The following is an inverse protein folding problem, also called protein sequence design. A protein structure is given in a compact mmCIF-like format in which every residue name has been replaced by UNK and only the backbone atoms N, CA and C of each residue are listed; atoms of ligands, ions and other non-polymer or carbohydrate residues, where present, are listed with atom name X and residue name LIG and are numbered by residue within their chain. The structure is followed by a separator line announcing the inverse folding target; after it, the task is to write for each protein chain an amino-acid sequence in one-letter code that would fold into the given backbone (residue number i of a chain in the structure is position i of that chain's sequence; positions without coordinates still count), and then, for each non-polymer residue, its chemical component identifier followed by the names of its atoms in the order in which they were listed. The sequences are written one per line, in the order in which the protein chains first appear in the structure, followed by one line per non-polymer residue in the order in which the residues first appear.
data_IF_406203056786
#
_entry.id   IF_406203056786
#
_cell.length_a   1.000
_cell.length_b   1.000
_cell.length_c   1.000
_cell.angle_alpha   90.00
_cell.angle_beta   90.00
_cell.angle_gamma   90.00
#
_symmetry.space_group_name_H-M   'P 1'
#
loop_
_entity.id
_entity.type
_entity.pdbx_description
1 polymer ?
#
# COMPACT_ATOMS: atom_id res chain seq x y z
N UNK A 1 -9.08 17.40 7.34
CA UNK A 1 -9.69 18.44 6.15
C UNK A 1 -10.45 17.25 6.15
N UNK A 2 -11.83 17.55 5.72
CA UNK A 2 -13.36 17.17 4.96
C UNK A 2 -12.87 16.22 3.67
N UNK A 3 -12.00 16.89 2.88
CA UNK A 3 -11.29 15.72 1.90
C UNK A 3 -10.90 14.32 2.01
N UNK A 4 -10.11 13.92 2.88
CA UNK A 4 -8.98 13.35 3.36
C UNK A 4 -10.31 12.21 3.87
N UNK A 5 -11.29 12.69 5.00
CA UNK A 5 -11.82 11.86 5.75
C UNK A 5 -12.87 11.38 4.62
N UNK A 6 -13.92 12.30 3.19
CA UNK A 6 -14.10 11.54 2.25
C UNK A 6 -13.56 10.14 1.49
N UNK A 7 -12.00 10.90 1.25
CA UNK A 7 -11.44 9.44 0.31
C UNK A 7 -11.16 7.86 1.76
N UNK A 8 -11.07 8.66 2.69
CA UNK A 8 -11.18 7.26 3.84
C UNK A 8 -12.84 6.94 3.63
N UNK A 9 -13.59 7.48 4.00
CA UNK A 9 -14.89 6.64 3.81
C UNK A 9 -15.17 5.79 2.54
N UNK A 10 -14.39 6.35 1.31
CA UNK A 10 -14.59 5.88 0.25
C UNK A 10 -13.57 4.35 -0.18
N UNK A 11 -12.46 4.72 0.38
CA UNK A 11 -11.61 3.76 1.10
C UNK A 11 -12.36 2.53 1.44
N UNK A 12 -12.50 2.43 2.32
CA UNK A 12 -13.53 1.55 3.31
C UNK A 12 -14.74 0.89 2.48
N UNK A 13 -15.87 1.86 1.92
CA UNK A 13 -16.72 1.25 0.80
C UNK A 13 -16.60 0.79 -0.42
N UNK A 14 -15.03 1.43 -0.64
CA UNK A 14 -14.72 0.08 -2.04
C UNK A 14 -13.87 -0.70 -2.17
N UNK A 15 -13.57 -1.59 -0.53
CA UNK A 15 -12.60 -2.33 -0.17
C UNK A 15 -12.88 -3.65 -0.71
N UNK A 16 -14.16 -3.96 0.06
CA UNK A 16 -14.08 -5.31 -0.79
C UNK A 16 -14.24 -5.63 -2.37
N UNK A 17 -15.36 -4.47 -2.98
CA UNK A 17 -15.64 -4.79 -4.45
C UNK A 17 -14.25 -4.71 -5.17
N UNK A 18 -13.19 -4.21 -4.66
CA UNK A 18 -11.64 -4.00 -4.86
C UNK A 18 -10.97 -5.06 -4.84
N UNK A 19 -10.84 -6.06 -4.12
CA UNK A 19 -10.45 -7.26 -3.54
C UNK A 19 -10.86 -8.34 -4.14
N UNK A 20 -12.30 -8.17 -4.53
CA UNK A 20 -13.18 -9.28 -5.46
C UNK A 20 -12.71 -8.95 -6.97
N UNK A 21 -12.36 -7.55 -7.30
CA UNK A 21 -11.76 -7.83 -8.44
C UNK A 21 -10.47 -8.31 -8.96
N UNK A 22 -9.74 -8.13 -7.66
CA UNK A 22 -8.35 -8.99 -8.12
C UNK A 22 -8.40 -10.29 -7.94
N UNK A 23 -9.55 -11.18 -6.97
CA UNK A 23 -9.57 -11.70 -7.33
C UNK A 23 -10.24 -12.69 -8.57
N UNK A 24 -10.83 -11.84 -9.44
CA UNK A 24 -11.73 -11.89 -10.28
C UNK A 24 -10.24 -12.28 -11.50
N UNK A 25 -9.47 -11.27 -11.35
CA UNK A 25 -8.09 -10.84 -11.95
C UNK A 25 -7.63 -12.34 -12.32
N UNK A 26 -7.34 -12.60 -11.04
CA UNK A 26 -6.16 -13.82 -10.48
C UNK A 26 -7.09 -15.16 -11.37
N UNK A 27 -8.34 -15.64 -11.28
CA UNK A 27 -8.66 -16.59 -11.61
C UNK A 27 -8.84 -16.19 -13.04
N UNK A 28 -9.16 -15.48 -13.62
CA UNK A 28 -8.57 -15.15 -15.23
C UNK A 28 -7.46 -15.41 -15.66
N UNK A 29 -6.55 -15.36 -15.15
CA UNK A 29 -5.14 -16.02 -15.26
C UNK A 29 -4.94 -17.29 -15.28
N UNK A 30 -5.46 -17.34 -13.77
CA UNK A 30 -4.99 -19.20 -13.09
C UNK A 30 -6.38 -19.53 -12.63
N UNK A 31 -7.34 -20.50 -13.23
CA UNK A 31 -8.16 -20.80 -13.31
C UNK A 31 -8.03 -22.00 -11.66
N UNK A 32 -6.80 -21.90 -11.16
CA UNK A 32 -6.59 -23.05 -10.06
C UNK A 32 -6.31 -22.49 -8.73
N UNK A 33 -6.36 -20.72 -8.98
CA UNK A 33 -6.50 -19.75 -7.19
C UNK A 33 -8.02 -20.00 -6.87
N UNK A 34 -7.30 -21.04 -5.65
CA UNK A 34 -8.48 -20.62 -4.85
C UNK A 34 -9.37 -19.54 -3.93
N UNK A 35 -10.38 -19.51 -3.55
CA UNK A 35 -11.30 -18.26 -2.98
C UNK A 35 -9.93 -18.02 -1.66
N UNK A 36 -10.57 -19.26 -0.59
CA UNK A 36 -9.79 -19.11 0.70
C UNK A 36 -8.65 -18.64 0.26
N UNK A 37 -7.50 -19.18 -0.42
CA UNK A 37 -5.99 -18.98 -0.60
C UNK A 37 -5.75 -17.31 -1.09
N UNK A 38 -6.56 -17.24 -1.89
CA UNK A 38 -6.45 -15.42 -2.46
C UNK A 38 -6.98 -14.25 -1.66
N UNK A 39 -7.81 -14.36 -0.95
CA UNK A 39 -8.76 -13.78 0.29
C UNK A 39 -7.63 -14.06 1.72
N UNK A 40 -6.62 -15.08 1.69
CA UNK A 40 -5.57 -15.43 2.77
C UNK A 40 -4.45 -14.69 2.81
N UNK A 41 -4.76 -14.29 1.33
CA UNK A 41 -2.91 -13.81 0.96
C UNK A 41 -2.63 -12.49 0.75
N UNK A 42 -3.78 -11.91 -0.18
CA UNK A 42 -4.13 -10.75 -0.74
C UNK A 42 -4.67 -9.49 0.11
N UNK A 43 -4.61 -8.66 -0.11
CA UNK A 43 -4.54 -7.63 0.78
C UNK A 43 -4.47 -6.57 0.49
N UNK A 44 -6.10 -4.96 0.48
CA UNK A 44 -6.10 -4.28 -0.15
C UNK A 44 -4.86 -2.86 0.54
N UNK A 45 -3.95 -2.36 -0.38
CA UNK A 45 -3.49 -1.56 0.35
C UNK A 45 -3.98 0.20 -0.48
N UNK A 46 -4.38 1.26 0.26
CA UNK A 46 -4.33 2.30 -0.05
C UNK A 46 -3.55 3.31 0.03
N UNK A 47 -3.41 4.33 -0.81
CA UNK A 47 -2.63 5.35 -0.80
C UNK A 47 -3.04 6.11 0.72
N UNK A 48 -2.43 7.00 1.17
CA UNK A 48 -2.79 7.90 2.29
C UNK A 48 -3.71 9.01 1.71
N UNK A 49 -4.63 9.28 1.95
CA UNK A 49 -5.84 10.24 1.61
C UNK A 49 -5.16 11.42 1.44
N UNK A 50 -4.11 11.91 2.93
CA UNK A 50 -3.78 13.54 3.04
C UNK A 50 -2.89 13.59 1.83
N UNK A 51 -2.52 12.77 0.47
CA UNK A 51 -1.33 13.21 -0.59
C UNK A 51 -0.25 13.61 -0.21
N UNK A 52 0.42 13.21 0.98
CA UNK A 52 2.02 14.40 1.05
C UNK A 52 2.59 14.69 -0.23
N UNK A 53 3.53 15.92 0.27
CA UNK A 53 4.34 16.02 -1.17
C UNK A 53 5.79 14.68 -1.07
N UNK A 54 6.01 14.69 -2.22
CA UNK A 54 7.18 14.01 -1.86
C UNK A 54 8.18 14.66 -0.90
N UNK A 55 8.54 16.26 -0.87
CA UNK A 55 9.18 16.66 0.00
C UNK A 55 8.99 16.28 1.64
N UNK A 56 7.66 16.54 2.34
CA UNK A 56 6.65 16.34 2.85
C UNK A 56 7.93 14.60 3.55
N UNK A 57 7.35 13.94 2.57
CA UNK A 57 7.48 12.20 2.89
C UNK A 57 8.96 11.79 3.13
N UNK A 58 9.74 12.64 2.07
CA UNK A 58 11.83 12.48 2.64
C UNK A 58 11.77 12.90 3.50
N UNK A 59 11.49 14.01 4.71
CA UNK A 59 11.46 14.76 5.66
C UNK A 59 11.21 13.52 6.88
N UNK A 60 9.59 13.30 6.88
CA UNK A 60 9.41 12.09 7.54
C UNK A 60 10.29 10.78 7.76
N UNK A 61 10.23 10.45 6.80
CA UNK A 61 11.38 8.91 6.87
C UNK A 61 12.70 9.44 6.93
N UNK A 62 13.47 11.00 6.75
CA UNK A 62 14.95 10.79 7.42
C UNK A 62 14.75 11.46 8.48
N UNK A 63 13.56 11.75 9.71
CA UNK A 63 13.45 12.64 10.74
C UNK A 63 13.25 10.81 11.46
N UNK A 64 12.20 9.99 10.95
CA UNK A 64 12.25 8.67 11.36
C UNK A 64 13.67 7.78 11.74
N UNK A 65 13.99 7.79 10.64
CA UNK A 65 15.65 7.11 10.59
C UNK A 65 16.63 7.41 11.60
N UNK A 66 17.10 8.72 11.63
CA UNK A 66 17.48 9.59 12.12
C UNK A 66 17.46 9.66 13.23
N UNK A 67 16.27 9.00 14.15
CA UNK A 67 15.61 8.90 15.25
C UNK A 67 16.11 7.36 16.00
N UNK A 68 16.33 6.34 14.95
CA UNK A 68 16.72 5.04 15.18
C UNK A 68 15.07 4.43 15.09
N UNK A 69 14.15 4.88 14.93
CA UNK A 69 13.13 3.96 14.85
C UNK A 69 12.97 3.38 13.86
N UNK A 70 13.08 3.67 13.00
CA UNK A 70 12.97 2.49 11.19
C UNK A 70 14.47 2.73 10.73
N UNK A 71 14.97 1.25 10.71
CA UNK A 71 16.07 1.05 10.01
C UNK A 71 16.31 1.57 8.40
N UNK A 72 17.03 2.34 7.93
CA UNK A 72 17.47 3.34 6.98
C UNK A 72 16.73 2.13 5.76
N UNK A 73 17.71 1.08 5.70
CA UNK A 73 17.17 0.12 4.49
C UNK A 73 15.81 -1.17 4.53
N UNK A 74 15.36 -0.73 5.64
CA UNK A 74 14.22 -1.22 5.77
C UNK A 74 13.36 -1.08 4.60
N UNK A 75 12.33 -2.63 4.27
CA UNK A 75 11.49 -2.53 3.04
C UNK A 75 10.19 -1.32 3.62
N UNK A 76 9.83 -1.04 5.18
CA UNK A 76 9.11 -0.10 5.55
C UNK A 76 9.22 1.31 4.71
N UNK A 77 10.59 1.60 5.26
CA UNK A 77 11.09 3.37 4.99
C UNK A 77 10.85 2.74 3.01
N UNK A 78 10.79 2.26 2.31
CA UNK A 78 11.40 2.22 0.62
C UNK A 78 10.10 2.31 0.64
N UNK A 79 8.88 1.42 1.13
CA UNK A 79 7.69 2.14 0.70
C UNK A 79 6.82 2.77 1.00
N UNK A 80 7.68 3.66 2.31
CA UNK A 80 6.82 5.16 2.61
C UNK A 80 7.70 6.27 1.55
N UNK A 81 8.61 5.72 0.62
CA UNK A 81 9.43 6.87 0.04
C UNK A 81 8.46 6.76 -1.32
N UNK A 82 7.88 5.56 -1.60
CA UNK A 82 6.57 5.25 -2.36
C UNK A 82 6.92 4.38 -3.89
N UNK A 83 8.62 3.27 -3.06
CA UNK A 83 8.63 2.59 -4.01
C UNK A 83 8.00 1.32 -3.83
N UNK A 84 7.63 0.84 -5.03
CA UNK A 84 6.88 -0.48 -4.70
C UNK A 84 7.95 -1.89 -5.27
N UNK A 85 7.59 -2.86 -4.88
CA UNK A 85 8.34 -3.95 -4.59
C UNK A 85 9.02 -4.56 -5.97
N UNK A 86 9.24 -4.26 -7.04
CA UNK A 86 10.03 -4.71 -8.07
C UNK A 86 11.05 -2.98 -8.18
N UNK A 87 10.81 -2.11 -7.58
CA UNK A 87 12.04 -0.97 -7.50
C UNK A 87 12.46 -1.12 -6.38
N UNK A 88 11.97 -1.79 -5.19
CA UNK A 88 12.66 -2.13 -3.66
C UNK A 88 13.46 -3.25 -4.06
N UNK A 89 13.19 -4.46 -4.47
CA UNK A 89 14.49 -5.31 -5.03
C UNK A 89 15.67 -4.93 -5.76
N UNK A 90 15.45 -3.89 -5.98
CA UNK A 90 16.42 -3.42 -7.41
C UNK A 90 17.24 -2.16 -6.24
N UNK A 91 17.61 -2.25 -5.34
CA UNK A 91 18.07 -1.48 -4.51
C UNK A 91 18.99 -1.97 -3.66
#
# INVERSE_FOLDING_TARGET
SRLVKRAERRQTSFGQGWLSVGFLAARALDSSVEEADFFGDVGLRWRDASTPTRAATADAVTKLVGAGILPADSRTVLEMLGLDDVQVEAV
#
